data_IF_285621289393
#
_entry.id   IF_285621289393
#
_cell.length_a   1.000
_cell.length_b   1.000
_cell.length_c   1.000
_cell.angle_alpha   90.00
_cell.angle_beta   90.00
_cell.angle_gamma   90.00
#
_symmetry.space_group_name_H-M   'P 1'
#
loop_
_entity.id
_entity.type
_entity.pdbx_description
1 polymer ?
#
# COMPACT_ATOMS: atom_id res chain seq x y z
N UNK A 1 -48.91 -31.32 -57.36
CA UNK A 1 -48.75 -32.87 -57.78
C UNK A 1 -47.23 -32.77 -58.58
N UNK A 2 -47.32 -31.88 -60.12
CA UNK A 2 -46.00 -32.65 -60.93
C UNK A 2 -45.33 -31.29 -60.88
N UNK A 3 -45.51 -29.86 -60.25
CA UNK A 3 -44.76 -28.92 -59.88
C UNK A 3 -43.31 -29.38 -58.84
N UNK A 4 -44.04 -29.83 -57.68
CA UNK A 4 -43.09 -30.53 -56.83
C UNK A 4 -42.20 -31.53 -57.25
N UNK A 5 -42.68 -32.27 -57.99
CA UNK A 5 -41.90 -33.65 -58.81
C UNK A 5 -40.93 -32.98 -59.60
N UNK A 6 -40.87 -31.79 -60.26
CA UNK A 6 -40.20 -31.21 -61.13
C UNK A 6 -38.55 -30.65 -60.72
N UNK A 7 -39.51 -29.84 -59.51
CA UNK A 7 -38.37 -29.39 -58.37
C UNK A 7 -37.33 -30.59 -57.72
N UNK A 8 -37.97 -31.60 -57.09
CA UNK A 8 -37.53 -32.49 -56.91
C UNK A 8 -36.43 -33.25 -57.53
N UNK A 9 -36.95 -33.55 -58.85
CA UNK A 9 -35.99 -34.02 -59.76
C UNK A 9 -34.96 -32.85 -60.46
N UNK A 10 -34.88 -31.65 -60.19
CA UNK A 10 -34.42 -30.82 -60.36
C UNK A 10 -33.00 -30.34 -59.14
N UNK A 11 -33.30 -30.92 -57.88
CA UNK A 11 -32.29 -31.12 -57.13
C UNK A 11 -31.50 -32.41 -57.29
N UNK A 12 -32.45 -33.41 -57.34
CA UNK A 12 -31.56 -34.31 -57.67
C UNK A 12 -30.37 -34.72 -59.29
N UNK A 13 -30.87 -34.11 -59.73
CA UNK A 13 -29.98 -33.50 -61.30
C UNK A 13 -28.71 -32.78 -60.91
N UNK A 14 -28.82 -31.69 -59.81
CA UNK A 14 -27.50 -30.93 -59.62
C UNK A 14 -26.76 -31.82 -58.75
N UNK A 15 -27.33 -32.58 -57.59
CA UNK A 15 -26.37 -33.33 -56.95
C UNK A 15 -25.90 -34.27 -57.58
N UNK A 16 -26.58 -35.18 -59.11
CA UNK A 16 -25.84 -35.86 -59.76
C UNK A 16 -24.78 -35.30 -60.94
N UNK A 17 -24.96 -34.16 -61.26
CA UNK A 17 -23.68 -33.19 -61.66
C UNK A 17 -22.31 -33.10 -61.06
N UNK A 18 -22.91 -32.45 -59.74
CA UNK A 18 -21.75 -32.41 -58.44
C UNK A 18 -20.92 -33.59 -58.62
N UNK A 19 -22.00 -34.77 -58.28
CA UNK A 19 -20.97 -36.14 -57.69
C UNK A 19 -19.96 -36.58 -59.62
N UNK A 20 -20.47 -36.15 -60.07
CA UNK A 20 -20.03 -36.45 -61.58
C UNK A 20 -18.73 -35.71 -61.36
N UNK A 21 -18.28 -34.58 -61.46
CA UNK A 21 -17.68 -33.16 -61.00
C UNK A 21 -16.26 -33.95 -60.07
N UNK A 22 -16.74 -33.58 -58.75
CA UNK A 22 -16.01 -34.70 -57.94
C UNK A 22 -15.66 -36.15 -58.32
N UNK A 23 -15.98 -36.97 -58.84
CA UNK A 23 -15.65 -37.88 -59.77
C UNK A 23 -14.29 -37.43 -60.68
N UNK A 24 -14.76 -36.65 -61.26
CA UNK A 24 -13.92 -36.28 -62.57
C UNK A 24 -13.25 -35.77 -62.46
N UNK A 25 -12.76 -34.86 -60.80
CA UNK A 25 -11.63 -34.39 -60.09
C UNK A 25 -10.69 -35.31 -59.16
N UNK A 26 -11.11 -36.80 -59.07
CA UNK A 26 -10.54 -37.77 -58.21
C UNK A 26 -10.04 -38.26 -59.57
N UNK A 27 -10.47 -38.48 -60.55
CA UNK A 27 -9.59 -39.62 -61.68
C UNK A 27 -8.57 -38.79 -62.43
N UNK A 28 -8.66 -37.13 -62.45
CA UNK A 28 -7.37 -36.73 -62.79
C UNK A 28 -6.83 -36.40 -61.86
N UNK A 29 -7.15 -36.67 -60.43
CA UNK A 29 -6.18 -36.66 -59.19
C UNK A 29 -5.38 -38.19 -59.45
N UNK A 30 -5.76 -38.90 -60.07
CA UNK A 30 -5.47 -40.40 -60.15
C UNK A 30 -4.77 -40.51 -61.72
N UNK A 31 -4.87 -39.38 -62.47
CA UNK A 31 -4.10 -39.73 -63.59
C UNK A 31 -2.62 -38.33 -63.04
N UNK A 32 -3.07 -37.56 -62.33
CA UNK A 32 -1.73 -36.54 -62.14
C UNK A 32 -1.34 -36.76 -60.78
N UNK A 33 -1.46 -37.77 -60.59
CA UNK A 33 -0.56 -38.98 -59.89
C UNK A 33 0.10 -39.19 -58.37
N UNK A 34 -0.29 -40.22 -57.66
CA UNK A 34 0.22 -41.23 -56.43
C UNK A 34 0.56 -42.28 -57.65
N UNK A 35 1.61 -42.00 -58.13
CA UNK A 35 2.35 -43.49 -58.17
C UNK A 35 2.70 -44.68 -57.20
N UNK A 36 1.90 -45.52 -56.96
CA UNK A 36 2.05 -46.68 -56.23
C UNK A 36 3.11 -47.36 -57.19
N UNK A 37 4.40 -47.36 -56.10
CA UNK A 37 6.17 -47.74 -56.26
C UNK A 37 6.01 -49.10 -55.55
N UNK A 38 5.36 -50.14 -57.11
CA UNK A 38 5.99 -50.94 -56.77
C UNK A 38 6.97 -51.46 -57.60
N UNK A 39 8.02 -52.39 -57.01
CA UNK A 39 9.15 -52.34 -57.28
C UNK A 39 9.59 -53.86 -57.55
N UNK A 40 10.05 -54.37 -58.80
CA UNK A 40 10.37 -56.20 -59.20
C UNK A 40 11.45 -56.14 -58.85
N UNK A 41 11.82 -57.08 -57.65
CA UNK A 41 13.44 -58.08 -57.96
C UNK A 41 13.42 -59.41 -58.37
N UNK A 42 13.27 -60.04 -59.45
CA UNK A 42 13.83 -61.50 -59.35
C UNK A 42 14.69 -61.94 -58.45
N UNK A 43 14.10 -63.45 -57.92
CA UNK A 43 14.45 -64.28 -57.08
C UNK A 43 16.05 -64.29 -57.22
N UNK A 44 16.62 -64.26 -55.80
CA UNK A 44 17.63 -64.93 -55.34
C UNK A 44 17.95 -65.31 -53.82
N UNK A 45 17.83 -66.84 -54.02
CA UNK A 45 18.02 -67.32 -52.60
C UNK A 45 19.19 -67.50 -52.06
N UNK A 46 19.31 -67.83 -50.51
CA UNK A 46 19.84 -67.57 -49.49
C UNK A 46 21.54 -68.11 -49.86
N UNK A 47 22.68 -67.68 -49.84
CA UNK A 47 23.68 -67.80 -48.62
C UNK A 47 25.07 -67.13 -48.74
N UNK A 48 25.26 -65.94 -47.65
CA UNK A 48 27.00 -66.13 -47.78
C UNK A 48 27.64 -64.86 -48.33
N UNK A 49 28.59 -64.40 -46.98
CA UNK A 49 29.39 -63.51 -47.27
C UNK A 49 29.98 -62.05 -47.70
N UNK A 50 29.65 -61.21 -47.22
CA UNK A 50 31.07 -59.99 -46.43
C UNK A 50 31.38 -59.07 -47.65
N UNK A 51 30.86 -57.80 -47.09
CA UNK A 51 31.57 -56.79 -47.23
C UNK A 51 31.45 -55.68 -48.66
N UNK A 52 30.99 -54.42 -48.12
CA UNK A 52 31.41 -53.37 -49.01
C UNK A 52 30.72 -52.44 -48.46
N UNK A 53 31.80 -51.24 -47.77
CA UNK A 53 31.72 -49.68 -47.67
C UNK A 53 31.21 -48.89 -49.45
N UNK A 54 30.86 -47.62 -49.58
CA UNK A 54 29.46 -47.09 -48.59
C UNK A 54 29.00 -46.68 -50.23
N UNK A 55 27.95 -47.31 -50.47
CA UNK A 55 26.91 -46.46 -51.33
C UNK A 55 25.80 -46.19 -51.08
N UNK A 56 25.85 -44.56 -51.24
CA UNK A 56 24.77 -43.70 -50.96
C UNK A 56 23.52 -43.92 -51.86
N UNK A 57 22.31 -44.50 -50.35
CA UNK A 57 21.06 -44.43 -50.79
C UNK A 57 20.65 -45.90 -50.41
N UNK A 58 21.19 -46.70 -49.75
CA UNK A 58 20.51 -47.78 -48.82
C UNK A 58 19.22 -47.40 -48.70
N UNK A 59 18.06 -48.71 -49.07
CA UNK A 59 16.50 -48.53 -48.91
C UNK A 59 16.75 -49.13 -47.68
N UNK A 60 16.59 -48.79 -46.13
CA UNK A 60 16.10 -49.26 -45.29
C UNK A 60 14.97 -50.19 -45.12
N UNK A 61 14.13 -50.79 -44.85
CA UNK A 61 13.30 -50.88 -44.56
C UNK A 61 13.22 -50.29 -43.03
N UNK A 62 12.54 -49.04 -42.36
CA UNK A 62 12.12 -49.29 -41.05
C UNK A 62 10.80 -49.85 -40.95
N UNK A 63 10.56 -49.97 -39.11
CA UNK A 63 9.50 -50.12 -38.64
C UNK A 63 8.55 -49.02 -38.66
N UNK A 64 7.07 -49.50 -38.35
CA UNK A 64 6.08 -48.35 -38.48
C UNK A 64 6.09 -46.75 -37.66
N UNK A 65 6.71 -47.22 -36.18
CA UNK A 65 7.26 -46.45 -35.55
C UNK A 65 8.67 -45.96 -35.74
N UNK A 66 9.29 -45.84 -36.38
CA UNK A 66 10.67 -45.60 -36.66
C UNK A 66 10.38 -44.37 -37.75
N UNK A 67 9.61 -45.08 -38.74
CA UNK A 67 9.18 -44.27 -39.49
C UNK A 67 8.25 -42.81 -39.61
N UNK A 68 7.04 -43.15 -38.45
CA UNK A 68 6.84 -41.69 -37.53
C UNK A 68 7.56 -41.27 -36.75
N UNK A 69 8.39 -41.82 -36.23
CA UNK A 69 9.69 -40.51 -35.85
C UNK A 69 10.47 -39.73 -36.70
N UNK A 70 10.66 -40.46 -37.56
CA UNK A 70 11.60 -39.67 -38.28
C UNK A 70 10.59 -38.19 -38.90
N UNK A 71 8.99 -38.83 -39.29
CA UNK A 71 8.24 -37.61 -39.98
C UNK A 71 8.06 -36.52 -38.84
N UNK A 72 8.24 -36.86 -37.72
CA UNK A 72 8.63 -35.62 -36.81
C UNK A 72 9.71 -34.85 -36.74
N UNK A 73 10.87 -35.41 -37.02
CA UNK A 73 11.93 -34.52 -37.09
C UNK A 73 11.78 -33.73 -38.68
N UNK A 74 10.81 -33.87 -39.30
CA UNK A 74 10.44 -32.88 -40.39
C UNK A 74 10.98 -33.31 -41.70
N UNK A 75 10.86 -32.77 -42.90
CA UNK A 75 11.50 -32.94 -43.86
C UNK A 75 12.84 -33.37 -44.74
N UNK A 76 13.23 -33.83 -45.41
CA UNK A 76 14.59 -33.87 -45.93
C UNK A 76 15.43 -35.32 -45.83
N UNK A 77 16.45 -35.23 -46.21
CA UNK A 77 17.06 -37.01 -46.09
C UNK A 77 17.70 -37.09 -44.72
N UNK A 78 17.50 -38.79 -44.73
CA UNK A 78 17.67 -39.21 -43.28
C UNK A 78 18.44 -39.23 -42.61
N UNK A 79 19.74 -38.62 -42.94
CA UNK A 79 20.81 -37.93 -42.63
C UNK A 79 20.71 -36.40 -41.89
N UNK A 80 19.62 -35.80 -42.53
CA UNK A 80 19.45 -34.41 -41.88
C UNK A 80 17.82 -34.72 -40.84
N UNK A 81 17.44 -35.92 -41.08
CA UNK A 81 16.63 -36.03 -39.88
C UNK A 81 16.90 -36.56 -38.63
N UNK A 82 17.96 -37.88 -38.89
CA UNK A 82 18.76 -38.00 -37.82
C UNK A 82 19.64 -37.21 -37.13
N UNK A 83 20.28 -36.05 -37.73
CA UNK A 83 20.89 -35.11 -36.81
C UNK A 83 20.23 -34.44 -36.21
N UNK A 84 18.90 -33.98 -36.57
CA UNK A 84 17.83 -33.25 -35.82
C UNK A 84 17.45 -33.97 -34.62
N UNK A 85 17.12 -34.75 -34.84
CA UNK A 85 16.55 -35.76 -33.95
C UNK A 85 17.77 -36.01 -32.89
N UNK A 86 19.24 -36.22 -32.60
CA UNK A 86 20.55 -36.01 -32.39
C UNK A 86 20.43 -34.57 -31.61
N UNK A 87 20.44 -33.48 -31.99
CA UNK A 87 20.09 -32.46 -31.37
C UNK A 87 19.18 -32.20 -30.41
N UNK A 88 18.09 -32.79 -30.80
CA UNK A 88 16.92 -32.69 -29.89
C UNK A 88 17.06 -33.68 -28.53
N UNK A 89 17.22 -34.53 -28.58
CA UNK A 89 17.98 -36.17 -27.82
C UNK A 89 19.71 -35.18 -27.01
N UNK A 90 20.28 -34.61 -27.54
CA UNK A 90 21.21 -33.99 -26.76
C UNK A 90 20.75 -32.49 -25.85
N UNK A 91 19.94 -31.83 -26.45
CA UNK A 91 19.41 -30.88 -25.63
C UNK A 91 18.28 -31.47 -24.64
N UNK A 92 17.81 -32.20 -24.55
CA UNK A 92 16.96 -32.60 -23.89
C UNK A 92 17.55 -34.03 -22.59
N UNK A 93 18.74 -33.95 -22.83
CA UNK A 93 20.01 -34.36 -21.93
C UNK A 93 20.82 -33.43 -21.43
N UNK A 94 20.53 -32.47 -21.93
CA UNK A 94 21.03 -31.32 -20.94
C UNK A 94 20.34 -30.47 -20.27
N UNK A 95 18.61 -30.38 -20.24
CA UNK A 95 17.74 -29.98 -19.27
C UNK A 95 17.47 -31.15 -18.89
N UNK A 96 17.60 -32.26 -18.74
CA UNK A 96 17.82 -33.33 -17.51
C UNK A 96 18.73 -33.05 -16.73
N UNK A 97 20.50 -32.99 -17.02
CA UNK A 97 21.85 -32.63 -16.45
C UNK A 97 21.36 -31.31 -15.96
N UNK A 98 20.56 -30.27 -16.50
CA UNK A 98 20.46 -28.79 -15.49
C UNK A 98 18.83 -29.11 -14.55
N UNK A 99 18.39 -29.75 -14.65
CA UNK A 99 17.24 -30.25 -13.24
C UNK A 99 17.88 -31.07 -12.45
N UNK A 100 18.52 -31.99 -12.86
CA UNK A 100 19.58 -33.03 -11.80
C UNK A 100 20.30 -31.92 -11.32
N UNK A 101 20.80 -30.80 -11.71
CA UNK A 101 21.55 -30.17 -10.81
C UNK A 101 20.60 -29.28 -9.97
N UNK A 102 19.98 -29.05 -10.63
CA UNK A 102 18.65 -28.04 -9.54
C UNK A 102 18.02 -28.88 -8.49
N UNK A 103 17.44 -30.21 -8.34
CA UNK A 103 17.36 -31.18 -7.78
C UNK A 103 18.12 -31.30 -6.61
N UNK A 104 19.79 -31.74 -7.20
CA UNK A 104 20.88 -31.68 -5.92
C UNK A 104 20.77 -30.17 -5.44
N UNK A 105 20.85 -29.16 -6.05
CA UNK A 105 20.92 -27.64 -5.43
C UNK A 105 20.14 -27.74 -4.43
N UNK A 106 18.68 -27.94 -4.50
CA UNK A 106 17.52 -27.86 -3.89
C UNK A 106 17.38 -29.04 -2.39
N UNK A 107 17.82 -29.85 -3.19
CA UNK A 107 18.30 -31.54 -2.00
C UNK A 107 19.43 -30.33 -0.98
N UNK A 108 20.29 -30.08 -1.73
CA UNK A 108 21.69 -29.34 -0.37
C UNK A 108 21.51 -28.10 0.21
N UNK A 109 20.14 -27.56 -0.43
CA UNK A 109 19.70 -26.57 0.39
C UNK A 109 18.74 -27.06 0.86
N UNK A 110 17.76 -28.11 1.38
CA UNK A 110 17.10 -28.87 1.93
C UNK A 110 18.24 -29.91 2.68
N UNK A 111 19.41 -29.92 2.97
CA UNK A 111 20.12 -30.79 3.85
C UNK A 111 20.87 -29.81 4.17
N UNK A 112 21.16 -28.47 3.62
CA UNK A 112 21.59 -27.86 4.92
C UNK A 112 20.78 -27.09 5.77
N UNK A 113 19.75 -27.20 5.95
CA UNK A 113 18.68 -27.20 6.56
C UNK A 113 18.17 -28.26 6.94
N UNK A 114 18.57 -29.64 6.69
CA UNK A 114 18.19 -30.71 7.06
C UNK A 114 19.66 -31.50 7.80
N UNK A 115 20.70 -30.84 7.74
CA UNK A 115 22.14 -31.73 7.96
C UNK A 115 21.75 -31.84 9.66
N UNK A 116 21.38 -31.30 10.20
CA UNK A 116 20.49 -31.57 11.83
C UNK A 116 19.94 -32.57 11.65
N UNK A 117 19.44 -33.13 10.20
CA UNK A 117 18.28 -34.02 10.53
C UNK A 117 18.23 -35.36 11.23
N UNK A 118 19.50 -36.29 11.09
CA UNK A 118 19.47 -37.37 11.92
C UNK A 118 18.90 -37.53 13.56
N UNK A 119 18.94 -36.77 14.26
CA UNK A 119 19.08 -36.20 15.27
C UNK A 119 17.89 -35.13 15.85
N UNK A 120 16.69 -34.57 14.77
CA UNK A 120 16.22 -33.21 14.77
C UNK A 120 15.02 -33.84 15.07
N UNK A 121 14.38 -35.54 15.49
CA UNK A 121 12.79 -35.65 16.12
C UNK A 121 13.27 -34.69 17.88
N UNK A 122 14.76 -34.26 18.32
CA UNK A 122 14.41 -33.98 19.48
C UNK A 122 14.69 -32.52 19.36
N UNK A 123 15.28 -31.87 18.14
CA UNK A 123 15.69 -30.65 18.11
C UNK A 123 14.48 -29.57 16.92
N UNK A 124 13.57 -30.28 16.45
CA UNK A 124 12.58 -29.65 15.61
C UNK A 124 11.98 -29.29 16.35
N UNK A 125 11.41 -29.91 17.51
CA UNK A 125 10.39 -29.10 18.79
C UNK A 125 11.06 -28.44 19.50
N UNK A 126 12.67 -27.85 19.99
CA UNK A 126 13.19 -27.01 20.23
C UNK A 126 13.24 -25.45 19.07
N UNK A 127 13.39 -25.58 18.12
CA UNK A 127 13.25 -24.55 17.17
C UNK A 127 12.31 -23.92 16.86
N UNK A 128 10.79 -24.56 16.79
CA UNK A 128 9.49 -24.79 17.10
C UNK A 128 8.83 -23.84 18.37
N UNK A 129 9.00 -24.46 19.97
CA UNK A 129 9.51 -24.21 20.85
C UNK A 129 10.19 -22.61 20.90
N UNK A 130 11.51 -22.42 20.59
CA UNK A 130 11.55 -20.99 20.26
C UNK A 130 11.09 -20.53 19.54
N UNK A 131 10.70 -20.37 18.74
CA UNK A 131 9.93 -19.79 18.23
C UNK A 131 8.25 -19.39 18.98
N UNK A 132 7.58 -20.32 19.18
CA UNK A 132 6.47 -20.46 20.06
C UNK A 132 6.65 -19.37 21.82
N UNK A 133 8.13 -19.52 22.04
CA UNK A 133 8.64 -18.16 22.91
C UNK A 133 8.57 -17.31 22.39
N UNK A 134 9.53 -17.01 21.71
CA UNK A 134 9.91 -15.56 20.96
C UNK A 134 8.19 -14.86 20.68
N UNK A 135 7.21 -15.76 20.24
CA UNK A 135 6.05 -14.98 19.77
C UNK A 135 5.24 -15.04 21.14
N UNK A 136 5.24 -15.40 22.05
CA UNK A 136 4.91 -15.46 23.29
C UNK A 136 5.28 -14.07 24.16
N UNK A 137 6.41 -13.59 24.27
CA UNK A 137 7.74 -12.70 24.73
C UNK A 137 7.06 -11.25 24.19
N UNK A 138 6.65 -11.94 22.54
CA UNK A 138 6.26 -10.74 21.73
C UNK A 138 4.65 -9.97 22.25
N UNK A 139 3.97 -11.12 22.58
CA UNK A 139 2.65 -11.21 22.84
C UNK A 139 2.39 -10.25 24.28
N UNK A 140 3.94 -10.75 25.27
CA UNK A 140 3.83 -10.26 26.70
C UNK A 140 3.72 -8.97 26.75
N UNK A 141 4.63 -8.33 25.91
CA UNK A 141 5.41 -6.77 25.56
C UNK A 141 4.49 -6.21 25.19
N UNK A 142 3.85 -6.30 24.10
CA UNK A 142 2.45 -5.91 23.25
C UNK A 142 0.84 -5.86 24.20
N UNK A 143 1.28 -6.50 25.04
CA UNK A 143 0.15 -6.52 26.13
C UNK A 143 0.61 -5.74 27.63
N UNK A 144 1.88 -5.30 27.88
CA UNK A 144 2.45 -4.79 28.31
C UNK A 144 2.32 -3.03 27.83
N UNK A 145 2.77 -2.81 26.89
CA UNK A 145 2.67 -1.50 25.76
C UNK A 145 1.36 -0.80 25.78
N UNK A 146 0.15 -2.13 25.72
CA UNK A 146 -1.54 -1.30 25.54
C UNK A 146 -2.06 -0.82 27.01
N UNK A 147 -1.41 -1.80 27.97
CA UNK A 147 -1.35 -1.30 29.47
C UNK A 147 -0.79 -0.14 29.77
N UNK A 148 0.23 0.06 29.26
CA UNK A 148 1.30 1.46 29.31
C UNK A 148 0.19 2.92 28.86
N UNK A 149 0.05 2.15 27.83
CA UNK A 149 -1.18 3.53 26.51
C UNK A 149 -2.01 3.56 26.97
N UNK A 150 -3.05 2.70 27.37
CA UNK A 150 -4.14 2.84 28.06
C UNK A 150 -3.80 3.92 29.81
N UNK A 151 -3.07 3.18 30.43
CA UNK A 151 -2.68 4.39 31.22
C UNK A 151 -2.49 5.55 31.30
N UNK A 152 -1.53 5.78 29.99
CA UNK A 152 -1.16 7.18 29.64
C UNK A 152 -2.21 8.06 29.02
N UNK A 153 -3.21 7.49 28.42
CA UNK A 153 -4.55 8.13 27.57
C UNK A 153 -5.60 8.51 29.10
N UNK A 154 -5.69 7.76 30.01
CA UNK A 154 -6.34 7.76 31.24
C UNK A 154 -5.83 9.35 32.05
N UNK A 155 -4.17 9.41 31.90
CA UNK A 155 -3.55 10.31 32.49
C UNK A 155 -3.67 11.53 31.59
N UNK A 156 -3.64 11.43 30.28
CA UNK A 156 -4.18 12.61 29.49
C UNK A 156 -5.79 13.44 29.62
N UNK A 157 -6.56 12.43 30.16
CA UNK A 157 -8.08 12.76 30.29
C UNK A 157 -7.91 13.67 31.67
N UNK A 158 -7.50 12.86 32.62
CA UNK A 158 -7.35 13.77 34.30
C UNK A 158 -6.77 15.24 33.86
N UNK A 159 -5.49 15.07 33.28
CA UNK A 159 -4.27 16.61 32.81
C UNK A 159 -5.58 17.60 32.24
N UNK A 160 -5.98 17.04 31.07
CA UNK A 160 -7.05 17.86 30.50
C UNK A 160 -8.07 18.54 31.10
N UNK A 161 -9.09 18.25 32.02
CA UNK A 161 -9.94 18.40 33.08
C UNK A 161 -8.95 19.24 33.57
N UNK A 162 -7.68 18.79 34.56
CA UNK A 162 -7.49 20.21 35.40
C UNK A 162 -7.08 20.80 34.23
N UNK A 163 -5.96 21.65 32.87
CA UNK A 163 -6.32 22.30 32.13
C UNK A 163 -7.19 23.39 32.35
N UNK A 164 -8.32 22.66 31.85
CA UNK A 164 -9.50 23.38 31.55
C UNK A 164 -10.01 24.21 32.98
N UNK A 165 -9.87 23.20 34.23
CA UNK A 165 -10.47 24.30 35.38
C UNK A 165 -9.70 25.38 35.73
N UNK A 166 -8.03 24.96 35.64
CA UNK A 166 -7.49 26.32 35.59
C UNK A 166 -7.29 27.42 34.86
N UNK A 167 -7.64 26.75 33.27
CA UNK A 167 -8.11 27.77 31.90
C UNK A 167 -9.18 29.03 32.46
N UNK A 168 -9.87 28.21 33.45
CA UNK A 168 -11.37 28.91 33.95
C UNK A 168 -10.76 29.81 35.15
N UNK A 169 -9.73 29.68 36.23
CA UNK A 169 -9.04 30.10 37.35
C UNK A 169 -8.54 31.80 36.86
N UNK A 170 -8.02 31.27 35.80
CA UNK A 170 -7.10 32.52 35.22
C UNK A 170 -7.87 33.53 34.35
N UNK A 171 -9.14 33.23 33.43
CA UNK A 171 -9.84 34.33 33.19
C UNK A 171 -10.53 34.67 34.25
N UNK A 172 -10.82 34.11 35.36
CA UNK A 172 -11.43 35.08 36.68
C UNK A 172 -10.84 35.84 37.41
N UNK A 173 -9.18 35.78 37.07
CA UNK A 173 -8.22 36.17 37.78
C UNK A 173 -8.14 37.58 36.79
N UNK A 174 -8.16 37.35 35.59
CA UNK A 174 -7.85 38.18 34.61
C UNK A 174 -8.70 39.94 34.71
N UNK A 175 -10.60 38.92 34.45
CA UNK A 175 -11.24 40.07 34.57
C UNK A 175 -11.33 40.58 36.22
N UNK A 176 -11.12 39.92 37.35
CA UNK A 176 -10.93 40.68 38.50
C UNK A 176 -9.81 41.78 38.54
N UNK A 177 -8.71 41.31 38.22
CA UNK A 177 -7.62 42.35 38.32
C UNK A 177 -7.78 43.69 36.78
N UNK A 178 -8.49 43.40 36.14
CA UNK A 178 -8.53 44.35 35.13
C UNK A 178 -9.93 45.04 35.70
N UNK A 179 -10.93 44.91 36.78
CA UNK A 179 -12.00 45.74 37.23
C UNK A 179 -11.15 46.34 38.35
N UNK A 180 -9.95 45.87 38.88
CA UNK A 180 -9.50 46.21 40.53
C UNK A 180 -8.57 47.73 39.64
N UNK A 181 -7.78 47.27 38.58
CA UNK A 181 -7.68 48.56 37.78
C UNK A 181 -7.99 49.50 37.73
N UNK A 182 -9.44 49.66 37.31
CA UNK A 182 -10.39 50.65 36.50
C UNK A 182 -10.68 51.52 37.83
N UNK A 183 -11.27 50.46 39.04
CA UNK A 183 -12.00 50.95 40.16
C UNK A 183 -10.80 51.91 40.95
N UNK A 184 -9.13 51.12 40.95
CA UNK A 184 -8.06 52.07 41.01
C UNK A 184 -8.13 53.43 40.41
N UNK A 185 -8.21 53.43 39.39
CA UNK A 185 -8.17 54.64 38.24
C UNK A 185 -9.51 55.71 38.68
N UNK A 186 -10.29 55.08 39.00
CA UNK A 186 -11.37 56.37 39.28
C UNK A 186 -11.31 56.40 40.93
N UNK A 187 -11.14 55.89 42.00
CA UNK A 187 -10.53 56.25 42.92
C UNK A 187 -9.31 57.54 43.08
N UNK A 188 -8.40 57.04 42.03
CA UNK A 188 -7.17 58.39 41.61
C UNK A 188 -8.04 59.55 41.30
N UNK A 189 -8.74 59.72 40.25
CA UNK A 189 -9.52 60.76 39.64
C UNK A 189 -10.55 61.45 40.80
N UNK A 190 -10.86 60.19 41.38
CA UNK A 190 -12.05 61.17 42.87
C UNK A 190 -10.71 61.85 43.90
N UNK A 191 -9.85 61.24 44.10
CA UNK A 191 -8.70 61.72 45.00
C UNK A 191 -8.04 63.40 44.42
N UNK A 192 -8.05 63.19 43.06
CA UNK A 192 -7.52 64.42 42.68
C UNK A 192 -8.63 65.64 42.50
N UNK A 193 -10.38 65.23 42.59
CA UNK A 193 -11.21 65.75 42.39
C UNK A 193 -11.13 66.82 43.90
N UNK A 194 -11.30 65.57 44.94
CA UNK A 194 -11.73 66.28 46.60
C UNK A 194 -10.54 66.72 47.02
N UNK A 195 -9.11 67.02 46.69
CA UNK A 195 -8.37 67.56 46.84
C UNK A 195 -7.78 68.95 46.39
N UNK A 196 -8.38 69.33 44.86
CA UNK A 196 -8.73 70.46 44.33
C UNK A 196 -10.07 71.39 45.03
N UNK A 197 -10.85 70.39 45.31
CA UNK A 197 -12.34 70.83 46.19
C UNK A 197 -11.98 71.51 47.37
N UNK A 198 -11.28 70.71 48.18
CA UNK A 198 -10.49 70.95 49.16
C UNK A 198 -9.62 72.29 49.25
N UNK A 199 -8.63 72.20 48.48
CA UNK A 199 -7.73 73.28 48.25
C UNK A 199 -9.10 74.86 48.24
N UNK A 200 -9.92 74.42 47.02
CA UNK A 200 -10.48 76.03 46.69
C UNK A 200 -11.31 76.48 48.32
N UNK A 201 -11.71 75.38 48.97
CA UNK A 201 -12.62 75.65 50.22
C UNK A 201 -11.70 76.25 51.71
N UNK A 202 -10.41 75.41 51.93
CA UNK A 202 -9.42 76.31 52.18
C UNK A 202 -9.19 77.69 52.03
N UNK A 203 -9.14 78.03 51.05
CA UNK A 203 -8.57 79.26 50.25
C UNK A 203 -10.07 80.09 50.36
N UNK A 204 -11.14 79.95 50.42
CA UNK A 204 -12.37 80.74 50.73
C UNK A 204 -12.23 80.71 52.31
N UNK A 205 -12.10 80.19 52.94
CA UNK A 205 -12.19 80.22 54.49
C UNK A 205 -10.91 80.94 54.51
N UNK A 206 -9.94 81.43 54.10
CA UNK A 206 -8.79 82.28 54.54
C UNK A 206 -9.61 83.66 54.11
N UNK A 207 -9.93 84.00 52.95
CA UNK A 207 -10.62 84.89 52.34
C UNK A 207 -11.60 85.72 53.85
N UNK A 208 -12.93 84.38 54.05
CA UNK A 208 -13.61 84.97 54.86
C UNK A 208 -13.00 85.55 56.40
N UNK A 209 -12.12 85.03 57.08
CA UNK A 209 -11.65 84.89 58.34
C UNK A 209 -10.59 86.34 57.89
N UNK A 210 -9.93 86.98 57.24
CA UNK A 210 -9.49 88.04 56.78
C UNK A 210 -10.49 89.19 56.56
N UNK A 211 -11.62 88.95 55.94
CA UNK A 211 -13.04 89.78 56.01
C UNK A 211 -13.49 90.24 57.39
N UNK A 212 -13.46 89.05 58.22
CA UNK A 212 -14.31 88.81 59.52
C UNK A 212 -13.04 89.31 60.45
N UNK A 213 -12.07 89.01 60.07
CA UNK A 213 -10.71 90.26 60.96
C UNK A 213 -10.71 91.54 60.79
N UNK A 214 -11.09 91.99 59.35
CA UNK A 214 -11.48 93.66 59.16
C UNK A 214 -12.35 93.78 59.43
N UNK A 215 -13.65 93.11 59.97
CA UNK A 215 -15.18 93.66 60.44
C UNK A 215 -14.92 93.99 61.93
N UNK A 216 -14.76 92.97 62.23
CA UNK A 216 -14.40 92.73 63.99
C UNK A 216 -13.55 93.84 64.67
N UNK A 217 -12.30 94.32 63.57
CA UNK A 217 -11.36 95.54 63.89
C UNK A 217 -12.43 97.05 63.89
N UNK A 218 -13.28 96.76 62.73
CA UNK A 218 -14.00 98.28 62.73
C UNK A 218 -14.92 97.93 63.58
N UNK A 219 -15.64 97.19 64.07
CA UNK A 219 -16.46 96.80 65.19
C UNK A 219 -16.12 97.55 66.25
N UNK A 220 -14.97 97.13 66.75
CA UNK A 220 -14.08 97.05 68.29
C UNK A 220 -14.20 98.95 67.99
N UNK A 221 -13.56 99.72 67.17
CA UNK A 221 -13.29 101.18 66.94
C UNK A 221 -14.80 101.50 66.85
N UNK A 222 -16.05 101.21 66.60
CA UNK A 222 -17.44 102.26 66.84
C UNK A 222 -17.65 102.00 68.14
N UNK A 223 -17.67 100.67 68.83
CA UNK A 223 -17.71 100.69 69.86
C UNK A 223 -16.73 101.44 70.75
N UNK A 224 -15.60 101.79 70.72
CA UNK A 224 -14.57 102.54 71.55
C UNK A 224 -15.23 104.13 71.38
N UNK A 225 -15.50 104.75 69.87
CA UNK A 225 -16.21 105.89 69.90
C UNK A 225 -17.46 105.89 70.72
N UNK A 226 -18.43 105.28 70.60
CA UNK A 226 -19.74 104.61 71.71
C UNK A 226 -19.28 105.12 73.06
N UNK A 227 -18.23 104.40 73.27
CA UNK A 227 -18.03 104.08 75.05
C UNK A 227 -17.74 105.99 75.07
N UNK A 228 -16.47 106.22 74.38
CA UNK A 228 -15.76 107.59 74.44
C UNK A 228 -17.17 108.99 74.73
N UNK A 229 -17.72 108.73 73.74
CA UNK A 229 -18.86 109.95 73.95
C UNK A 229 -20.00 109.73 74.92
N UNK A 230 -20.25 108.74 75.41
CA UNK A 230 -21.34 108.00 76.66
C UNK A 230 -20.24 108.72 78.05
N UNK A 231 -18.82 108.80 77.71
CA UNK A 231 -18.05 109.25 78.90
C UNK A 231 -17.66 111.00 78.68
N UNK A 232 -18.58 111.36 77.62
CA UNK A 232 -18.70 112.79 77.41
C UNK A 232 -19.70 113.86 78.00
N UNK A 233 -21.07 112.63 78.52
CA UNK A 233 -22.41 113.03 78.25
C UNK A 233 -22.49 113.35 79.68
#
# INVERSE_FOLDING_TARGET
>A
ALEKQKEYIGCLRSERDSLREELAELKAAVETGEKHGLVIIPDGTPNGDVHQEPVVGAITVVSQEAAQVLESAGEGPLDVRLRKLAGEKEELLSQIRKLKLQLEEERQKCSRSDGTAGDLAGLQNGSDLQLIEMQRDANRQISEYKFKLSKAEQDITTLEQSISRLEGQVLRYKTAAENAEKVEDELKAEKRKLQRELRTALDKIEEMEMTNSHLAKRLEKMKANRTALLAQQ
#
